data_IF_857458918141
#
_entry.id   IF_857458918141
#
_cell.length_a   1.000
_cell.length_b   1.000
_cell.length_c   1.000
_cell.angle_alpha   90.00
_cell.angle_beta   90.00
_cell.angle_gamma   90.00
#
_symmetry.space_group_name_H-M   'P 1'
#
loop_
_entity.id
_entity.type
_entity.pdbx_description
1 polymer ?
#
# COMPACT_ATOMS: atom_id res chain seq x y z
N UNK A 1 -0.36 12.74 17.05
CA UNK A 1 1.25 12.68 16.82
C UNK A 1 1.19 11.04 16.30
N UNK A 2 1.88 11.35 14.97
CA UNK A 2 2.09 10.04 14.10
C UNK A 2 3.82 9.59 14.38
N UNK A 3 3.42 7.70 14.95
CA UNK A 3 4.45 7.82 14.88
C UNK A 3 4.94 6.27 13.82
N UNK A 4 6.36 6.56 13.12
CA UNK A 4 6.37 5.57 11.93
C UNK A 4 7.11 4.04 13.07
N UNK A 5 6.93 2.91 12.83
CA UNK A 5 7.74 1.70 13.37
C UNK A 5 7.89 0.56 11.97
N UNK A 6 8.88 -0.09 11.28
CA UNK A 6 9.52 -0.41 11.06
C UNK A 6 10.21 -2.20 11.01
N UNK A 7 9.51 -3.06 10.76
CA UNK A 7 9.84 -4.54 10.70
C UNK A 7 9.98 -4.72 11.84
N UNK A 8 10.50 -5.30 12.45
CA UNK A 8 10.87 -6.24 14.21
C UNK A 8 10.20 -5.08 14.85
N UNK A 9 10.47 -3.73 14.79
CA UNK A 9 9.76 -2.58 16.07
C UNK A 9 8.50 -2.35 15.99
N UNK A 10 7.78 -2.26 14.48
CA UNK A 10 6.47 -2.87 14.25
C UNK A 10 5.56 -3.93 14.74
N UNK A 11 6.49 -5.29 14.51
CA UNK A 11 5.87 -6.27 15.06
C UNK A 11 5.70 -6.74 16.71
N UNK A 12 6.88 -6.26 17.34
CA UNK A 12 6.12 -6.07 18.47
C UNK A 12 5.23 -5.09 19.17
N UNK A 13 4.04 -4.43 18.40
CA UNK A 13 3.19 -3.94 18.68
C UNK A 13 1.70 -4.29 18.05
N UNK A 14 1.99 -5.39 17.13
CA UNK A 14 0.99 -5.58 16.38
C UNK A 14 0.82 -7.19 16.39
N UNK A 15 -0.23 -7.76 16.17
CA UNK A 15 -0.15 -9.40 16.31
C UNK A 15 -0.56 -9.45 14.46
N UNK A 16 -0.56 -10.65 13.61
CA UNK A 16 -1.05 -10.78 12.72
C UNK A 16 -2.18 -10.65 12.52
N UNK A 17 -3.25 -10.81 13.43
CA UNK A 17 -4.79 -10.56 13.12
C UNK A 17 -4.91 -9.24 13.46
N UNK A 18 -4.05 -8.13 13.79
CA UNK A 18 -4.48 -7.01 13.49
C UNK A 18 -3.78 -6.67 12.18
N UNK A 19 -2.99 -6.76 11.33
CA UNK A 19 -2.73 -6.71 10.28
C UNK A 19 -4.04 -7.42 9.50
N UNK A 20 -4.22 -8.33 9.39
CA UNK A 20 -5.66 -8.88 8.35
C UNK A 20 -6.94 -7.96 9.07
N UNK A 21 -6.97 -7.69 10.70
CA UNK A 21 -8.36 -6.60 10.44
C UNK A 21 -8.44 -5.37 10.05
N UNK A 22 -6.93 -5.35 10.02
CA UNK A 22 -6.97 -3.31 9.65
C UNK A 22 -7.08 -3.43 8.10
N UNK A 23 -6.12 -4.26 7.42
CA UNK A 23 -6.56 -4.92 5.95
C UNK A 23 -7.92 -5.05 5.44
N UNK A 24 -8.55 -6.06 6.36
CA UNK A 24 -9.66 -5.73 5.84
C UNK A 24 -10.91 -4.55 5.93
N UNK A 25 -10.76 -3.03 6.73
CA UNK A 25 -11.31 -2.30 6.71
C UNK A 25 -11.17 -1.10 6.03
N UNK A 26 -9.55 -1.49 5.78
CA UNK A 26 -9.14 -0.44 4.85
C UNK A 26 -9.43 -0.83 3.34
N UNK A 27 -9.87 -2.10 2.97
CA UNK A 27 -10.15 -2.24 1.49
C UNK A 27 -11.79 -2.66 1.28
N UNK A 28 -12.37 -2.46 2.50
CA UNK A 28 -13.24 -2.80 2.39
C UNK A 28 -14.36 -1.84 0.95
N UNK A 29 -14.27 -1.08 1.20
CA UNK A 29 -15.05 0.02 0.19
C UNK A 29 -14.55 -0.53 -1.23
N UNK A 30 -13.47 -0.64 -1.55
CA UNK A 30 -13.22 -0.53 -2.71
C UNK A 30 -13.21 -2.49 -2.92
N UNK A 31 -13.06 -3.38 -2.21
CA UNK A 31 -12.95 -4.58 -2.73
C UNK A 31 -14.03 -5.61 -2.24
N UNK A 32 -15.27 -5.02 -1.71
CA UNK A 32 -16.51 -5.37 -1.83
C UNK A 32 -17.39 -4.44 -2.16
N UNK A 33 -16.72 -3.56 -3.72
CA UNK A 33 -17.99 -2.46 -4.22
C UNK A 33 -19.24 -3.45 -4.35
N UNK A 34 -20.45 -2.96 -4.77
CA UNK A 34 -22.02 -3.46 -5.64
C UNK A 34 -21.36 -3.73 -6.52
N UNK A 35 -20.84 -3.31 -7.42
CA UNK A 35 -20.83 -3.17 -8.77
C UNK A 35 -19.80 -4.60 -9.49
N UNK A 36 -18.86 -5.37 -8.19
CA UNK A 36 -18.09 -6.59 -7.93
C UNK A 36 -18.95 -7.44 -8.31
N UNK A 37 -18.32 -8.34 -9.20
CA UNK A 37 -18.79 -9.60 -9.48
C UNK A 37 -18.89 -10.59 -8.15
N UNK A 38 -19.49 -11.45 -7.77
CA UNK A 38 -19.09 -12.98 -6.88
C UNK A 38 -17.73 -13.37 -6.75
N UNK A 39 -16.87 -13.88 -7.67
CA UNK A 39 -15.59 -13.91 -8.59
C UNK A 39 -14.50 -13.17 -8.16
N UNK A 40 -15.02 -11.60 -8.29
CA UNK A 40 -14.11 -10.64 -8.25
C UNK A 40 -13.89 -10.37 -6.73
N UNK A 41 -14.86 -10.17 -5.92
CA UNK A 41 -14.82 -10.20 -4.52
C UNK A 41 -14.34 -11.48 -3.81
N UNK A 42 -14.30 -12.42 -4.02
CA UNK A 42 -13.57 -13.43 -3.55
C UNK A 42 -12.28 -13.43 -4.05
N UNK A 43 -11.92 -12.94 -5.07
CA UNK A 43 -10.47 -12.84 -5.71
C UNK A 43 -9.84 -11.46 -4.87
N UNK A 44 -10.62 -10.75 -4.15
CA UNK A 44 -10.27 -9.34 -3.62
C UNK A 44 -10.42 -10.16 -1.49
N UNK A 45 -11.24 -11.24 -0.96
CA UNK A 45 -10.56 -11.64 -0.23
C UNK A 45 -9.74 -12.52 -0.18
N UNK A 46 -9.45 -13.02 -1.07
CA UNK A 46 -8.00 -13.98 -1.00
C UNK A 46 -6.46 -12.96 -0.63
N UNK A 47 -6.50 -11.85 -1.29
CA UNK A 47 -5.35 -10.07 -1.09
C UNK A 47 -5.85 -10.62 0.57
N UNK A 48 -6.52 -10.05 1.45
CA UNK A 48 -6.82 -9.86 2.47
C UNK A 48 -6.45 -10.90 3.23
N UNK A 49 -6.91 -12.51 2.83
CA UNK A 49 -6.25 -13.32 3.66
C UNK A 49 -4.92 -13.38 3.83
N UNK A 50 -4.18 -13.10 2.90
CA UNK A 50 -2.98 -12.85 2.88
C UNK A 50 -2.29 -12.13 3.09
N UNK A 51 -2.26 -11.21 3.71
CA UNK A 51 -2.16 -9.42 4.08
C UNK A 51 -1.57 -9.82 5.20
N UNK A 52 -1.48 -10.52 6.42
CA UNK A 52 -0.40 -10.91 7.32
C UNK A 52 1.00 -11.39 7.16
N UNK A 53 0.68 -12.69 6.21
CA UNK A 53 2.06 -13.27 6.05
C UNK A 53 2.77 -12.83 4.88
N UNK A 54 2.19 -11.61 4.31
CA UNK A 54 2.70 -10.87 3.18
C UNK A 54 3.41 -10.02 4.08
N UNK A 55 2.82 -9.55 4.68
CA UNK A 55 3.66 -8.25 6.10
C UNK A 55 4.65 -9.22 6.57
N UNK A 56 4.47 -9.89 7.63
CA UNK A 56 5.53 -11.07 8.15
C UNK A 56 6.79 -11.33 7.05
N UNK A 57 6.81 -11.95 5.74
CA UNK A 57 7.50 -12.13 4.65
C UNK A 57 8.37 -10.79 4.57
N UNK A 58 7.66 -9.26 4.38
CA UNK A 58 8.54 -8.17 4.30
C UNK A 58 9.63 -7.85 5.03
N UNK A 59 8.88 -8.12 6.38
CA UNK A 59 9.85 -8.26 7.49
C UNK A 59 10.98 -8.70 7.84
N UNK A 60 10.99 -9.99 7.33
CA UNK A 60 11.99 -11.58 6.68
C UNK A 60 12.89 -10.97 5.84
N UNK A 61 12.80 -9.99 5.12
CA UNK A 61 13.34 -9.19 3.47
C UNK A 61 14.36 -8.82 3.59
N UNK A 62 15.79 -8.69 3.40
CA UNK A 62 16.11 -7.77 2.78
C UNK A 62 16.11 -6.73 1.88
N UNK A 63 15.07 -7.09 0.83
CA UNK A 63 15.16 -6.47 -0.29
C UNK A 63 13.54 -5.56 0.01
N UNK A 64 12.87 -5.58 1.12
CA UNK A 64 11.62 -5.57 1.54
C UNK A 64 11.68 -4.20 2.88
N UNK A 65 10.59 -3.69 2.86
CA UNK A 65 10.70 -2.34 4.20
C UNK A 65 8.81 -2.93 4.69
N UNK A 66 8.77 -3.40 5.79
CA UNK A 66 6.95 -3.10 6.31
C UNK A 66 7.68 -1.70 7.01
N UNK A 67 6.40 -1.07 6.54
CA UNK A 67 6.62 0.23 8.22
C UNK A 67 5.14 0.33 8.72
N UNK A 68 4.73 0.24 9.92
CA UNK A 68 3.63 0.13 10.22
C UNK A 68 3.39 2.34 11.12
N UNK A 69 2.19 2.58 10.96
CA UNK A 69 1.65 4.03 11.97
C UNK A 69 0.69 3.63 12.99
N UNK A 70 1.38 4.54 14.11
CA UNK A 70 0.56 4.41 15.07
C UNK A 70 0.33 5.51 15.65
N UNK A 71 -1.27 6.36 15.34
CA UNK A 71 -2.00 7.67 15.93
C UNK A 71 -1.67 7.35 17.28
N UNK A 72 -1.54 7.82 18.49
CA UNK A 72 -1.07 8.10 19.87
C UNK A 72 -1.13 6.72 20.36
N UNK A 73 -0.66 5.89 19.51
CA UNK A 73 -0.25 4.56 20.18
C UNK A 73 -1.17 3.08 19.46
N UNK A 74 -2.03 3.41 18.37
CA UNK A 74 -3.09 2.70 17.97
C UNK A 74 -2.28 2.69 16.93
N UNK A 75 -2.84 1.22 16.23
CA UNK A 75 -2.56 0.98 14.29
C UNK A 75 -3.35 1.37 13.58
N UNK A 76 -2.61 2.40 13.10
CA UNK A 76 -3.32 2.92 12.22
C UNK A 76 -3.46 2.78 10.42
N UNK A 77 -2.08 2.53 9.81
CA UNK A 77 -1.70 1.75 8.90
C UNK A 77 -0.75 1.00 8.51
N UNK A 78 -0.21 0.57 7.45
CA UNK A 78 1.13 0.59 7.23
C UNK A 78 1.26 0.24 5.34
N UNK A 79 2.71 0.18 5.07
CA UNK A 79 3.03 0.50 3.57
C UNK A 79 4.16 -0.75 3.52
N UNK A 80 4.43 -1.51 2.86
CA UNK A 80 5.20 -2.44 1.80
C UNK A 80 6.12 -1.70 1.10
N UNK A 81 7.67 -2.03 1.09
CA UNK A 81 8.34 -1.23 -0.24
C UNK A 81 8.70 -2.30 -0.23
N UNK A 82 9.21 -2.86 -1.76
CA UNK A 82 9.97 -3.57 -2.20
C UNK A 82 11.05 -3.07 -3.41
N UNK A 83 12.48 -3.71 -3.87
CA UNK A 83 13.48 -3.38 -4.57
C UNK A 83 13.81 -4.78 -5.19
N UNK A 84 12.78 -4.92 -6.25
CA UNK A 84 13.12 -6.14 -7.13
C UNK A 84 14.72 -6.10 -7.89
N UNK A 85 14.36 -4.91 -8.51
CA UNK A 85 15.84 -4.35 -8.89
C UNK A 85 16.02 -3.43 -8.44
N UNK A 86 17.48 -3.05 -9.39
CA UNK A 86 18.32 -1.29 -8.96
C UNK A 86 17.14 -0.17 -9.60
N UNK A 87 16.92 -0.75 -10.78
CA UNK A 87 15.52 0.56 -11.30
C UNK A 87 14.30 -0.45 -11.20
N UNK A 88 13.72 -1.17 -10.73
CA UNK A 88 12.74 -1.78 -10.69
C UNK A 88 12.33 -1.88 -8.94
N UNK A 89 11.24 -1.22 -8.97
CA UNK A 89 11.46 -0.49 -7.34
C UNK A 89 9.38 -0.53 -7.18
N UNK A 90 8.93 -1.15 -6.34
CA UNK A 90 7.90 -1.37 -6.20
C UNK A 90 6.97 -0.81 -4.94
N UNK A 91 6.15 0.69 -4.90
CA UNK A 91 5.95 0.42 -3.42
C UNK A 91 4.04 -0.43 -3.57
N UNK A 92 4.05 -1.26 -2.59
CA UNK A 92 2.94 -1.96 -1.94
C UNK A 92 2.21 -2.18 -1.11
N UNK A 93 1.17 -2.63 -0.71
CA UNK A 93 0.02 -2.77 0.13
C UNK A 93 -0.01 -1.06 1.15
N UNK A 94 -0.16 -0.09 0.64
CA UNK A 94 -0.46 1.14 1.27
C UNK A 94 -2.22 1.02 1.84
N UNK A 95 -2.02 0.51 3.22
CA UNK A 95 -3.31 -0.05 3.61
C UNK A 95 -3.71 1.30 5.12
N UNK A 96 -4.75 2.13 5.17
CA UNK A 96 -4.71 2.58 5.89
C UNK A 96 -6.13 2.76 6.76
N UNK A 97 -6.75 2.34 8.17
CA UNK A 97 -7.95 2.28 8.74
C UNK A 97 -8.58 3.47 8.16
N UNK A 98 -10.00 3.76 7.69
CA UNK A 98 -10.63 4.63 7.56
C UNK A 98 -10.90 5.50 8.65
N UNK A 99 -10.85 4.98 9.75
CA UNK A 99 -10.85 5.94 11.15
C UNK A 99 -9.70 7.03 11.31
N UNK A 100 -8.63 6.94 10.61
CA UNK A 100 -7.57 7.66 10.19
C UNK A 100 -8.00 8.43 8.61
N UNK A 101 -8.64 8.42 7.63
CA UNK A 101 -8.67 9.15 6.93
C UNK A 101 -9.17 10.86 7.47
N UNK A 102 -8.47 11.38 6.38
CA UNK A 102 -8.32 13.00 6.99
C UNK A 102 -7.54 13.28 8.07
N UNK A 103 -6.33 12.30 8.37
CA UNK A 103 -4.99 12.43 8.60
C UNK A 103 -4.12 12.46 7.88
N UNK A 104 -2.98 12.75 8.80
CA UNK A 104 -1.89 12.81 7.52
C UNK A 104 -0.95 11.26 7.59
N UNK A 105 -1.40 10.10 7.60
CA UNK A 105 -1.35 8.81 8.04
C UNK A 105 -1.00 8.37 6.29
N UNK A 106 -1.58 8.34 5.58
CA UNK A 106 -1.73 7.45 4.45
C UNK A 106 0.04 9.03 3.53
N UNK A 107 -0.35 9.87 3.86
CA UNK A 107 0.80 10.19 3.20
C UNK A 107 2.45 10.69 4.09
N UNK A 108 1.99 10.15 5.51
CA UNK A 108 3.71 9.68 6.20
C UNK A 108 3.72 8.56 5.68
N UNK A 109 2.54 7.59 5.46
CA UNK A 109 3.59 6.44 5.06
C UNK A 109 3.88 6.34 3.64
N UNK A 110 3.62 7.18 2.59
CA UNK A 110 3.83 6.87 1.54
C UNK A 110 5.24 7.81 1.47
N UNK A 111 5.41 8.68 1.93
CA UNK A 111 6.67 9.47 2.26
C UNK A 111 7.78 8.01 2.78
N UNK A 112 7.39 7.66 3.68
CA UNK A 112 8.64 6.86 3.80
C UNK A 112 9.03 5.97 3.39
N UNK A 113 7.91 5.37 2.87
CA UNK A 113 7.98 4.12 1.66
C UNK A 113 8.65 4.71 0.29
N UNK A 114 8.64 5.65 -0.23
CA UNK A 114 9.03 6.84 -1.41
C UNK A 114 10.51 6.65 -1.14
N UNK A 115 10.64 7.44 0.41
CA UNK A 115 12.29 7.83 0.85
C UNK A 115 13.07 6.20 0.95
N UNK A 116 12.81 5.51 1.10
CA UNK A 116 12.92 4.07 1.25
C UNK A 116 13.59 3.70 0.13
N UNK A 117 12.42 3.52 -0.88
CA UNK A 117 12.56 3.00 -2.25
C UNK A 117 13.73 4.19 -2.97
N UNK A 118 14.41 5.14 -2.59
CA UNK A 118 14.68 6.50 -3.38
C UNK A 118 14.28 7.09 -4.40
N UNK A 119 14.51 8.41 -4.15
CA UNK A 119 13.45 9.16 -4.76
C UNK A 119 14.49 9.53 -5.88
N UNK A 120 15.37 9.58 -6.37
CA UNK A 120 16.31 9.44 -7.51
C UNK A 120 16.36 8.23 -8.55
N UNK A 121 15.19 7.27 -8.15
CA UNK A 121 14.94 6.14 -8.79
C UNK A 121 13.93 6.34 -9.28
N UNK A 122 13.43 5.08 -10.56
CA UNK A 122 11.97 5.11 -10.97
C UNK A 122 11.47 3.97 -9.89
N UNK A 123 10.22 4.34 -9.88
CA UNK A 123 9.35 3.35 -8.94
C UNK A 123 8.03 3.29 -9.46
N UNK A 124 7.14 2.42 -8.92
CA UNK A 124 5.90 1.62 -9.62
C UNK A 124 4.74 1.13 -8.84
N UNK A 125 3.46 1.00 -8.38
CA UNK A 125 2.79 0.66 -7.98
C UNK A 125 1.61 -0.25 -8.67
N UNK A 126 0.80 -0.40 -8.49
CA UNK A 126 -0.38 -1.13 -9.08
C UNK A 126 -1.49 -0.39 -8.10
N UNK A 127 -3.01 -0.09 -8.83
CA UNK A 127 -4.10 0.21 -7.87
C UNK A 127 -5.00 -0.11 -8.78
N UNK A 128 -7.00 -0.65 -8.07
CA UNK A 128 -7.51 -0.63 -8.84
C UNK A 128 -8.19 0.31 -9.53
N UNK A 129 -8.42 -0.40 -10.63
CA UNK A 129 -9.20 0.94 -11.72
C UNK A 129 -10.27 1.83 -11.10
N UNK A 130 -10.74 1.10 -10.25
CA UNK A 130 -12.29 1.95 -9.98
C UNK A 130 -12.13 2.04 -8.29
N UNK A 131 -10.47 2.38 -8.17
CA UNK A 131 -10.31 3.63 -6.34
C UNK A 131 -9.79 4.78 -7.23
N UNK A 132 -10.66 5.26 -7.34
CA UNK A 132 -10.52 6.52 -7.98
C UNK A 132 -9.64 7.66 -7.02
N UNK A 133 -10.24 7.71 -5.86
CA UNK A 133 -9.46 8.41 -4.73
C UNK A 133 -8.05 7.87 -4.11
N UNK A 134 -7.62 6.56 -4.26
CA UNK A 134 -6.43 6.54 -4.45
C UNK A 134 -5.63 6.67 -5.42
N UNK A 135 -6.20 6.49 -6.85
CA UNK A 135 -5.45 7.03 -8.03
C UNK A 135 -5.13 8.75 -7.89
N UNK A 136 -6.21 9.40 -7.46
CA UNK A 136 -5.91 10.77 -7.18
C UNK A 136 -4.59 11.29 -6.09
N UNK A 137 -4.85 10.16 -5.29
CA UNK A 137 -4.04 10.36 -3.59
C UNK A 137 -2.43 10.37 -4.43
N UNK A 138 -2.20 9.01 -5.18
CA UNK A 138 -0.95 8.77 -5.94
C UNK A 138 -0.65 9.56 -6.58
N UNK A 139 -1.41 10.17 -7.58
CA UNK A 139 -0.81 11.55 -8.59
C UNK A 139 -0.33 12.72 -8.13
N UNK A 140 -0.72 12.64 -6.85
CA UNK A 140 -0.49 13.91 -5.55
C UNK A 140 1.02 13.78 -5.77
N UNK A 141 1.40 12.21 -5.73
CA UNK A 141 3.01 11.97 -4.96
C UNK A 141 3.61 11.85 -6.38
N UNK A 142 3.34 12.35 -7.47
CA UNK A 142 4.03 12.35 -8.75
C UNK A 142 4.21 10.86 -9.15
N UNK A 143 3.06 10.33 -9.32
CA UNK A 143 2.69 8.92 -9.90
C UNK A 143 1.31 8.65 -11.42
N UNK A 144 2.07 8.38 -12.12
CA UNK A 144 1.07 8.78 -13.31
C UNK A 144 1.01 7.05 -14.08
N UNK A 145 -0.90 7.07 -14.59
CA UNK A 145 -0.57 5.70 -14.87
C UNK A 145 -0.16 5.60 -16.24
N UNK A 146 0.15 4.30 -16.29
CA UNK A 146 1.06 3.98 -17.51
C UNK A 146 -0.63 2.93 -18.11
N UNK A 147 -0.54 3.72 -18.97
CA UNK A 147 -1.72 2.87 -20.16
C UNK A 147 -1.55 2.07 -21.19
N UNK A 148 -0.10 1.61 -21.37
CA UNK A 148 0.49 0.67 -22.05
C UNK A 148 0.56 -0.42 -21.33
N UNK A 149 0.94 -0.41 -20.20
CA UNK A 149 0.70 -1.70 -19.15
C UNK A 149 -0.45 -2.42 -18.74
N UNK A 150 -0.56 -3.35 -19.35
CA UNK A 150 -1.55 -4.51 -18.86
C UNK A 150 -1.86 -4.90 -17.95
N UNK A 151 -2.33 -5.02 -17.28
CA UNK A 151 -2.36 -6.41 -15.90
C UNK A 151 -4.03 -6.87 -16.15
N UNK A 152 -3.61 -7.80 -16.74
CA UNK A 152 -4.51 -9.05 -16.21
C UNK A 152 -4.96 -9.81 -15.10
N UNK A 153 -6.03 -9.19 -14.52
CA UNK A 153 -6.30 -10.05 -13.25
C UNK A 153 -7.80 -10.07 -13.19
N UNK A 154 -8.56 -10.66 -12.32
CA UNK A 154 -9.78 -10.67 -12.18
C UNK A 154 -10.64 -9.73 -12.02
N UNK A 155 -9.72 -8.82 -10.79
CA UNK A 155 -10.51 -7.47 -10.70
C UNK A 155 -9.13 -6.39 -11.50
N UNK A 156 -9.51 -5.59 -12.36
CA UNK A 156 -8.91 -5.33 -13.39
C UNK A 156 -8.04 -3.39 -12.37
N UNK A 157 -6.69 -3.56 -12.62
CA UNK A 157 -5.65 -2.95 -11.97
C UNK A 157 -4.79 -2.09 -13.11
N UNK A 158 -4.80 -0.75 -12.49
CA UNK A 158 -3.19 0.08 -13.69
C UNK A 158 -2.06 -0.09 -12.82
N UNK A 159 -1.21 0.00 -13.68
CA UNK A 159 0.08 0.29 -13.28
C UNK A 159 0.20 2.06 -12.92
N UNK A 160 0.90 2.68 -11.89
CA UNK A 160 1.25 3.73 -12.05
C UNK A 160 2.71 3.90 -11.71
N UNK A 161 3.01 4.77 -12.33
CA UNK A 161 4.88 5.20 -12.88
C UNK A 161 5.34 6.23 -12.10
N UNK A 162 5.82 6.31 -11.48
CA UNK A 162 6.93 7.75 -11.02
C UNK A 162 8.74 7.59 -11.94
N UNK A 163 8.55 8.84 -12.13
CA UNK A 163 10.28 8.84 -12.43
C UNK A 163 10.94 9.83 -11.24
N UNK A 164 12.05 9.41 -11.58
CA UNK A 164 13.56 10.10 -10.52
C UNK A 164 12.75 11.64 -10.75
N UNK A 165 13.12 12.13 -9.15
CA UNK A 165 12.99 13.38 -9.03
C UNK A 165 11.54 14.47 -9.37
N UNK A 166 10.54 13.40 -9.49
CA UNK A 166 9.22 13.85 -10.18
C UNK A 166 8.78 14.64 -8.67
N UNK A 167 7.88 15.86 -9.02
CA UNK A 167 7.78 16.51 -7.79
C UNK A 167 6.57 16.25 -7.25
N UNK A 168 5.73 16.51 -5.48
CA UNK A 168 4.89 16.05 -5.26
C UNK A 168 4.22 17.12 -4.64
N UNK A 169 3.06 17.20 -5.11
CA UNK A 169 1.92 18.36 -4.97
C UNK A 169 1.39 18.84 -3.77
#
# INVERSE_FOLDING_TARGET
MIELLSDRAALERISADDITSLTDRATAATFYAGALTPEQVEANRKVVRIAAETALGACANEHQLFTAAFVDGRFAGYVISTVHAADDRELDWLMVDPEFHGSDVSGALMRAGMEWLGLDRPMWLNVIQHNERAIRFYQKHGFEVDHDAVIEKIVPHFIMRRAPGSEVL
#
